data_IF_033600410655
#
_entry.id   IF_033600410655
#
_cell.length_a   1.000
_cell.length_b   1.000
_cell.length_c   1.000
_cell.angle_alpha   90.00
_cell.angle_beta   90.00
_cell.angle_gamma   90.00
#
_symmetry.space_group_name_H-M   'P 1'
#
loop_
_entity.id
_entity.type
_entity.pdbx_description
1 polymer ?
#
# COMPACT_ATOMS: atom_id res chain seq x y z
N UNK A 1 8.94 9.43 -32.79
CA UNK A 1 10.23 9.33 -32.13
C UNK A 1 10.41 9.93 -30.87
N UNK A 2 9.37 10.76 -30.28
CA UNK A 2 9.06 10.85 -28.69
C UNK A 2 8.66 9.99 -28.01
N UNK A 3 7.86 9.03 -28.52
CA UNK A 3 7.27 8.16 -27.55
C UNK A 3 8.27 7.27 -27.29
N UNK A 4 9.30 6.35 -28.02
CA UNK A 4 10.15 5.95 -27.56
C UNK A 4 11.07 6.17 -26.36
N UNK A 5 11.30 7.67 -26.70
CA UNK A 5 12.57 7.97 -25.95
C UNK A 5 11.84 8.54 -24.47
N UNK A 6 11.03 7.61 -23.92
CA UNK A 6 10.47 8.36 -22.68
C UNK A 6 10.33 7.02 -21.87
N UNK A 7 10.35 5.54 -22.86
CA UNK A 7 10.91 4.42 -22.62
C UNK A 7 12.13 4.05 -22.18
N UNK A 8 12.94 4.44 -23.36
CA UNK A 8 14.51 3.75 -23.43
C UNK A 8 14.90 4.88 -23.05
N UNK A 9 14.85 5.83 -21.99
CA UNK A 9 15.60 6.50 -21.20
C UNK A 9 15.66 5.73 -19.89
N UNK A 10 14.66 5.84 -19.31
CA UNK A 10 14.19 5.01 -17.79
C UNK A 10 15.01 3.87 -17.73
N UNK A 11 14.89 2.76 -19.04
CA UNK A 11 15.47 1.61 -19.15
C UNK A 11 16.65 1.54 -19.00
N UNK A 12 17.56 2.56 -20.12
CA UNK A 12 19.13 2.94 -20.20
C UNK A 12 19.26 3.31 -18.68
N UNK A 13 18.59 4.23 -17.55
CA UNK A 13 19.14 4.19 -16.91
C UNK A 13 19.47 3.23 -15.80
N UNK A 14 18.37 2.33 -15.75
CA UNK A 14 18.20 1.19 -14.55
C UNK A 14 19.10 -0.07 -14.93
N UNK A 15 19.68 0.21 -16.22
CA UNK A 15 20.65 -0.80 -16.41
C UNK A 15 21.83 -0.50 -16.57
N UNK A 16 21.97 0.94 -16.75
CA UNK A 16 23.29 1.72 -15.90
C UNK A 16 23.33 1.42 -14.39
N UNK A 17 23.04 1.78 -13.64
CA UNK A 17 22.65 1.91 -12.18
C UNK A 17 22.52 -0.13 -11.73
N UNK A 18 22.22 -0.79 -11.98
CA UNK A 18 22.15 -1.75 -12.01
C UNK A 18 23.35 -2.67 -12.49
N UNK A 19 23.74 -2.44 -13.51
CA UNK A 19 25.36 -2.94 -14.70
C UNK A 19 26.78 -1.58 -13.16
N UNK A 20 26.34 -0.91 -13.15
CA UNK A 20 27.61 -0.19 -12.72
C UNK A 20 27.85 -0.93 -11.05
N UNK A 21 26.41 -1.51 -10.07
CA UNK A 21 26.37 -1.75 -8.64
C UNK A 21 27.29 -3.31 -8.73
N UNK A 22 26.42 -4.05 -10.22
CA UNK A 22 27.39 -5.52 -10.04
C UNK A 22 28.81 -5.37 -10.44
N UNK A 23 29.33 -4.23 -11.35
CA UNK A 23 30.58 -3.87 -11.49
C UNK A 23 31.64 -3.14 -10.60
N UNK A 24 30.68 -2.78 -9.82
CA UNK A 24 31.67 -1.59 -8.52
C UNK A 24 31.75 -3.55 -7.19
N UNK A 25 30.68 -3.99 -7.23
CA UNK A 25 30.71 -5.22 -5.97
C UNK A 25 31.65 -5.73 -6.71
N UNK A 26 32.21 -6.31 -8.21
CA UNK A 26 33.41 -7.32 -8.56
C UNK A 26 34.61 -6.61 -8.48
N UNK A 27 34.75 -5.45 -8.82
CA UNK A 27 36.06 -4.78 -9.06
C UNK A 27 36.92 -4.38 -7.82
N UNK A 28 35.67 -3.95 -6.46
CA UNK A 28 36.30 -4.05 -5.16
C UNK A 28 35.94 -5.03 -4.13
N UNK A 29 35.93 -6.31 -4.95
CA UNK A 29 35.43 -7.71 -4.33
C UNK A 29 35.05 -7.68 -2.97
N UNK A 30 33.77 -6.74 -3.23
CA UNK A 30 33.12 -6.26 -1.78
C UNK A 30 32.49 -7.79 -1.34
N UNK A 31 32.56 -8.24 0.39
CA UNK A 31 32.24 -9.12 0.88
C UNK A 31 30.67 -9.21 0.41
N UNK A 32 30.19 -10.54 0.52
CA UNK A 32 28.50 -10.91 0.23
C UNK A 32 27.79 -10.24 1.67
N UNK A 33 28.17 -10.69 3.06
CA UNK A 33 27.79 -9.62 3.91
C UNK A 33 27.66 -8.50 4.40
N UNK A 34 28.38 -7.42 2.84
CA UNK A 34 28.29 -6.18 3.41
C UNK A 34 27.20 -5.79 1.88
N UNK A 35 27.58 -6.05 0.90
CA UNK A 35 26.74 -5.87 -0.42
C UNK A 35 26.83 -6.68 -1.78
N UNK A 36 25.48 -7.27 -1.82
CA UNK A 36 25.61 -8.62 -2.59
C UNK A 36 25.64 -8.16 -4.19
N UNK A 37 26.51 -8.82 -4.85
CA UNK A 37 25.99 -8.40 -6.08
C UNK A 37 24.18 -8.43 -7.08
N UNK A 38 24.18 -7.64 -7.92
CA UNK A 38 22.44 -7.98 -8.49
C UNK A 38 22.33 -9.76 -9.33
N UNK A 39 23.48 -10.26 -9.44
CA UNK A 39 23.61 -12.01 -10.20
C UNK A 39 23.67 -12.77 -8.77
N UNK A 40 24.17 -12.19 -7.58
CA UNK A 40 23.93 -12.71 -6.49
C UNK A 40 22.29 -13.14 -6.08
N UNK A 41 21.93 -11.84 -5.70
CA UNK A 41 20.42 -11.53 -5.50
C UNK A 41 19.77 -12.31 -6.21
N UNK A 42 19.86 -12.47 -7.55
CA UNK A 42 18.88 -13.05 -8.21
C UNK A 42 19.11 -14.93 -8.53
N UNK A 43 20.08 -15.12 -8.19
CA UNK A 43 20.34 -16.89 -7.22
C UNK A 43 19.65 -17.23 -6.31
N UNK A 44 19.90 -15.85 -5.14
CA UNK A 44 19.27 -16.25 -4.14
C UNK A 44 18.05 -16.24 -4.04
N UNK A 45 17.27 -15.51 -4.89
CA UNK A 45 15.62 -15.93 -5.00
C UNK A 45 15.77 -16.76 -5.72
N UNK A 46 16.24 -17.13 -6.79
CA UNK A 46 15.57 -18.47 -7.72
C UNK A 46 16.11 -19.78 -6.80
N UNK A 47 17.04 -19.98 -5.85
CA UNK A 47 17.37 -20.78 -5.51
C UNK A 47 16.75 -21.10 -3.87
N UNK A 48 15.85 -20.03 -3.18
CA UNK A 48 14.98 -20.28 -2.44
C UNK A 48 13.82 -19.54 -2.69
N UNK A 49 13.50 -19.75 -3.87
CA UNK A 49 11.82 -19.63 -4.40
C UNK A 49 10.80 -20.18 -3.60
N UNK A 50 11.23 -21.19 -3.54
CA UNK A 50 9.55 -21.88 -2.42
C UNK A 50 9.81 -21.61 -1.35
N UNK A 51 10.82 -21.31 -0.47
CA UNK A 51 10.96 -20.86 0.70
C UNK A 51 10.15 -19.38 0.61
N UNK A 52 10.64 -18.51 0.04
CA UNK A 52 10.17 -17.16 -0.47
C UNK A 52 8.76 -17.03 -0.75
N UNK A 53 7.95 -18.07 -1.38
CA UNK A 53 6.84 -18.02 -1.72
C UNK A 53 5.91 -18.44 -0.87
N UNK A 54 6.29 -19.36 0.27
CA UNK A 54 5.88 -19.68 1.35
C UNK A 54 5.27 -18.49 2.58
N UNK A 55 6.59 -18.03 2.87
CA UNK A 55 6.70 -16.78 3.77
C UNK A 55 5.69 -15.72 3.13
N UNK A 56 5.45 -15.59 1.83
CA UNK A 56 5.10 -14.46 0.86
C UNK A 56 3.32 -14.83 1.59
N UNK A 57 3.11 -15.98 0.89
CA UNK A 57 1.42 -16.08 1.37
C UNK A 57 1.07 -15.78 2.90
N UNK A 58 1.77 -15.76 3.82
CA UNK A 58 1.60 -15.26 5.04
C UNK A 58 1.51 -14.31 5.24
N UNK A 59 2.24 -12.73 4.56
CA UNK A 59 2.72 -11.86 4.07
C UNK A 59 1.54 -10.91 3.90
N UNK A 60 1.14 -12.05 2.82
CA UNK A 60 -0.32 -11.47 1.68
C UNK A 60 -1.83 -11.30 2.81
N UNK A 61 -1.44 -12.62 3.37
CA UNK A 61 -2.69 -12.77 4.05
C UNK A 61 -2.93 -11.82 5.01
N UNK A 62 -2.31 -11.41 5.34
CA UNK A 62 -1.84 -10.32 6.45
C UNK A 62 -2.06 -9.02 5.80
N UNK A 63 -1.52 -8.48 4.79
CA UNK A 63 -1.34 -7.25 3.77
C UNK A 63 -3.01 -7.29 3.37
N UNK A 64 -3.18 -8.44 2.69
CA UNK A 64 -4.91 -8.44 2.22
C UNK A 64 -5.77 -7.50 3.25
N UNK A 65 -5.92 -9.14 4.47
CA UNK A 65 -6.94 -8.62 5.18
C UNK A 65 -6.73 -7.33 6.11
N UNK A 66 -5.70 -6.74 6.23
CA UNK A 66 -5.38 -5.35 6.85
C UNK A 66 -6.04 -4.31 5.55
N UNK A 67 -5.51 -4.28 4.38
CA UNK A 67 -6.25 -3.38 3.54
C UNK A 67 -7.89 -3.42 3.42
N UNK A 68 -8.31 -4.69 3.50
CA UNK A 68 -9.87 -5.03 3.33
C UNK A 68 -10.34 -4.38 4.31
N UNK A 69 -9.82 -4.28 5.70
CA UNK A 69 -10.73 -4.04 6.75
C UNK A 69 -10.52 -2.37 6.69
N UNK A 70 -9.33 -2.26 6.68
CA UNK A 70 -9.14 -0.48 6.55
C UNK A 70 -9.38 0.51 5.56
N UNK A 71 -10.20 -0.39 4.44
CA UNK A 71 -10.84 0.31 3.39
C UNK A 71 -12.27 0.25 4.25
N UNK A 72 -12.66 -0.73 4.46
CA UNK A 72 -14.07 -0.64 4.73
C UNK A 72 -14.78 0.61 5.96
N UNK A 73 -13.66 0.54 7.00
CA UNK A 73 -13.13 1.36 7.90
C UNK A 73 -13.38 2.73 7.25
N UNK A 74 -12.44 3.16 6.74
CA UNK A 74 -12.25 4.38 6.06
C UNK A 74 -13.76 4.73 4.85
N UNK A 75 -13.92 3.88 4.42
CA UNK A 75 -15.41 4.07 3.67
C UNK A 75 -16.21 4.81 4.76
N UNK A 76 -16.36 3.62 5.33
CA UNK A 76 -17.31 3.98 6.91
C UNK A 76 -17.34 5.65 7.59
N UNK A 77 -15.94 5.97 8.08
CA UNK A 77 -15.77 6.97 8.62
C UNK A 77 -15.96 7.85 7.81
N UNK A 78 -15.26 8.11 6.63
CA UNK A 78 -15.22 8.88 5.21
C UNK A 78 -17.32 9.59 5.04
N UNK A 79 -17.96 8.59 4.90
CA UNK A 79 -19.36 8.76 4.91
C UNK A 79 -20.15 9.44 5.95
N UNK A 80 -19.46 9.22 6.89
CA UNK A 80 -19.95 9.55 8.80
C UNK A 80 -19.29 11.16 8.72
N UNK A 81 -18.41 11.43 8.45
CA UNK A 81 -17.68 12.81 8.25
C UNK A 81 -18.34 13.73 7.39
N UNK A 82 -18.73 13.41 5.52
CA UNK A 82 -19.31 13.55 4.85
C UNK A 82 -20.81 14.36 5.36
N UNK A 83 -21.64 13.44 5.94
CA UNK A 83 -22.77 13.29 6.47
C UNK A 83 -23.21 14.20 7.61
N UNK A 84 -22.08 14.94 8.71
CA UNK A 84 -22.03 16.03 9.40
C UNK A 84 -20.90 16.29 9.69
N UNK A 85 -21.21 17.70 9.68
CA UNK A 85 -19.90 18.79 9.48
C UNK A 85 -19.24 18.78 11.05
N UNK A 86 -20.24 18.82 12.12
CA UNK A 86 -19.58 18.47 13.14
C UNK A 86 -18.68 17.31 13.53
N UNK A 87 -19.29 16.40 13.19
CA UNK A 87 -18.81 15.02 12.78
C UNK A 87 -17.03 15.40 12.36
N UNK A 88 -16.78 15.80 11.25
CA UNK A 88 -15.95 15.90 10.48
C UNK A 88 -15.08 16.82 10.77
N UNK A 89 -14.96 18.10 11.26
CA UNK A 89 -14.34 18.87 12.79
C UNK A 89 -14.08 18.32 13.69
N UNK A 90 -14.44 17.28 14.64
CA UNK A 90 -14.03 16.38 15.48
C UNK A 90 -13.16 15.34 15.00
N UNK A 91 -13.45 14.99 14.08
CA UNK A 91 -12.66 14.20 13.68
C UNK A 91 -11.56 13.98 13.01
N UNK A 92 -11.38 14.86 11.95
CA UNK A 92 -10.50 14.76 11.01
C UNK A 92 -9.01 15.57 11.24
N UNK A 93 -8.94 16.44 12.35
CA UNK A 93 -8.13 16.63 12.90
C UNK A 93 -7.40 15.64 13.89
N UNK A 94 -8.03 14.60 13.99
CA UNK A 94 -7.39 13.82 14.81
C UNK A 94 -6.68 12.39 13.65
N UNK A 95 -7.18 12.10 13.11
CA UNK A 95 -7.25 11.66 11.78
C UNK A 95 -5.47 11.75 11.48
N UNK A 96 -5.12 13.53 10.93
CA UNK A 96 -4.11 13.55 10.50
C UNK A 96 -2.79 13.51 11.86
N UNK A 97 -3.54 13.87 12.96
CA UNK A 97 -2.22 13.86 14.35
C UNK A 97 -2.06 12.29 14.47
N UNK A 98 -2.82 11.25 13.99
CA UNK A 98 -3.29 9.99 14.52
C UNK A 98 -1.78 9.03 13.45
N UNK A 99 -1.70 9.74 11.97
CA UNK A 99 -0.78 9.36 11.15
C UNK A 99 0.64 9.39 11.34
N UNK A 100 0.94 10.45 12.22
CA UNK A 100 2.09 11.11 12.50
C UNK A 100 2.82 9.54 13.69
N UNK A 101 1.99 8.90 14.65
CA UNK A 101 2.95 7.99 15.33
C UNK A 101 3.53 7.29 14.34
N UNK A 102 4.88 6.91 14.88
CA UNK A 102 5.55 5.91 14.15
C UNK A 102 5.06 4.38 14.46
N UNK A 103 5.18 3.80 13.06
CA UNK A 103 4.07 2.64 13.59
C UNK A 103 5.33 1.62 14.59
N UNK A 104 6.68 1.51 13.96
CA UNK A 104 7.31 0.64 14.92
C UNK A 104 7.07 1.07 16.70
N UNK A 105 6.51 2.19 16.85
CA UNK A 105 6.30 2.56 18.12
C UNK A 105 5.06 1.34 18.86
N UNK A 106 3.95 1.42 17.61
CA UNK A 106 2.44 0.83 17.58
C UNK A 106 2.82 -1.02 18.07
N UNK A 107 3.76 -1.61 16.92
CA UNK A 107 4.06 -2.73 16.74
C UNK A 107 4.50 -3.88 18.13
N UNK A 108 5.13 -3.20 18.94
CA UNK A 108 4.94 -3.89 20.52
C UNK A 108 3.92 -3.96 21.23
N UNK A 109 3.35 -3.05 21.09
CA UNK A 109 2.02 -2.23 22.20
C UNK A 109 1.28 -3.12 21.37
N UNK A 110 0.73 -3.05 20.03
CA UNK A 110 -0.14 -4.90 19.78
C UNK A 110 0.29 -6.29 20.12
N UNK A 111 1.26 -6.38 19.90
CA UNK A 111 2.15 -7.39 20.54
C UNK A 111 1.31 -7.81 21.75
N UNK A 112 1.36 -6.77 22.45
CA UNK A 112 1.54 -6.84 24.07
C UNK A 112 -0.55 -6.89 24.38
N UNK A 113 -0.64 -5.92 23.94
CA UNK A 113 -1.90 -6.49 24.13
C UNK A 113 -3.01 -7.09 23.78
N UNK A 114 -2.73 -7.41 22.39
CA UNK A 114 -2.97 -8.65 21.86
C UNK A 114 -2.36 -10.20 20.57
N UNK A 115 -1.35 -10.41 21.74
CA UNK A 115 -0.51 -11.31 21.72
C UNK A 115 0.50 -11.43 20.51
N UNK A 116 0.47 -12.49 19.88
CA UNK A 116 2.09 -12.59 19.05
C UNK A 116 1.48 -13.61 17.63
N UNK A 117 0.20 -13.69 17.48
CA UNK A 117 -1.00 -14.08 16.41
C UNK A 117 -1.12 -13.58 14.95
N UNK A 118 -1.73 -13.19 14.47
CA UNK A 118 -2.28 -12.70 13.05
C UNK A 118 -2.77 -11.21 13.61
N UNK A 119 -3.62 -10.90 14.92
CA UNK A 119 -4.55 -9.82 15.09
C UNK A 119 -3.58 -8.48 15.04
N UNK A 120 -2.32 -8.22 16.16
CA UNK A 120 -1.34 -7.52 15.97
C UNK A 120 -0.88 -7.02 14.54
N UNK A 121 -0.51 -8.11 13.68
CA UNK A 121 0.02 -7.91 12.47
C UNK A 121 -0.69 -6.68 11.53
N UNK A 122 -1.95 -7.76 11.24
CA UNK A 122 -3.01 -7.22 10.74
C UNK A 122 -3.28 -5.82 11.28
N UNK A 123 -3.46 -5.25 12.40
CA UNK A 123 -3.57 -4.06 12.90
C UNK A 123 -2.83 -2.90 12.30
N UNK A 124 -1.35 -3.35 12.32
CA UNK A 124 -0.26 -2.43 12.20
C UNK A 124 -1.05 -1.94 10.29
N UNK A 125 -0.88 -3.20 9.55
CA UNK A 125 -1.60 -2.77 8.45
C UNK A 125 -2.73 -1.89 7.91
N UNK A 126 -3.84 -2.36 9.03
CA UNK A 126 -4.97 -1.45 9.04
C UNK A 126 -4.68 0.18 9.77
N UNK A 127 -3.28 0.54 10.36
CA UNK A 127 -2.89 1.39 10.70
C UNK A 127 -2.87 2.15 9.74
N UNK A 128 -1.81 1.36 8.98
CA UNK A 128 -0.91 2.51 7.95
C UNK A 128 -1.70 2.30 6.81
N UNK A 129 -2.90 1.74 6.66
CA UNK A 129 -3.59 1.70 5.07
C UNK A 129 -5.47 2.73 5.40
N UNK A 130 -5.68 2.73 6.45
CA UNK A 130 -6.57 2.89 6.98
C UNK A 130 -6.48 5.09 6.71
N UNK A 131 -5.35 5.51 7.09
CA UNK A 131 -5.65 6.96 6.86
C UNK A 131 -5.70 7.48 5.23
N UNK A 132 -4.04 7.33 4.48
CA UNK A 132 -4.87 7.48 3.51
C UNK A 132 -5.63 7.13 1.99
N UNK A 133 -6.72 6.30 2.90
CA UNK A 133 -7.86 5.75 2.26
C UNK A 133 -9.11 7.40 2.65
N UNK A 134 -9.29 7.18 3.90
CA UNK A 134 -10.17 7.73 4.73
C UNK A 134 -9.79 9.60 4.52
N UNK A 135 -8.79 9.72 4.53
CA UNK A 135 -8.59 11.17 4.12
C UNK A 135 -8.71 11.54 2.42
N UNK A 136 -8.13 10.64 1.65
CA UNK A 136 -8.49 10.97 0.24
C UNK A 136 -9.58 10.77 -0.05
N UNK A 137 -10.48 9.94 0.43
CA UNK A 137 -12.06 10.18 0.37
C UNK A 137 -12.75 10.59 0.47
N UNK A 138 -12.79 10.97 2.17
CA UNK A 138 -13.00 12.39 2.60
C UNK A 138 -13.11 13.98 1.93
N UNK A 139 -11.80 14.24 1.44
CA UNK A 139 -11.89 14.88 0.50
C UNK A 139 -12.44 15.09 -0.67
N UNK A 140 -12.65 14.14 -1.56
CA UNK A 140 -13.19 13.72 -2.50
C UNK A 140 -14.92 14.48 -2.31
N UNK A 141 -15.24 13.46 -1.51
CA UNK A 141 -16.51 13.33 -0.97
C UNK A 141 -16.64 15.02 -1.06
N UNK A 142 -15.95 15.63 -0.19
CA UNK A 142 -15.92 17.47 0.03
C UNK A 142 -16.11 18.04 -1.08
N UNK A 143 -15.36 17.71 -2.45
CA UNK A 143 -15.22 18.52 -3.54
C UNK A 143 -16.41 18.05 -4.69
N UNK A 144 -17.46 17.89 -4.20
CA UNK A 144 -18.63 17.46 -5.08
C UNK A 144 -19.33 18.77 -4.72
N UNK A 145 -19.61 19.50 -6.13
CA UNK A 145 -20.64 20.24 -6.31
C UNK A 145 -21.58 20.80 -5.89
N UNK A 146 -22.05 21.71 -4.91
CA UNK A 146 -23.17 21.62 -4.65
C UNK A 146 -24.25 22.09 -5.14
N UNK A 147 -23.78 22.47 -6.80
CA UNK A 147 -24.95 22.82 -7.56
C UNK A 147 -25.87 21.66 -8.11
N UNK A 148 -24.85 20.18 -8.13
CA UNK A 148 -25.09 19.03 -8.70
C UNK A 148 -26.32 18.50 -7.51
N UNK A 149 -25.49 18.87 -6.50
CA UNK A 149 -26.81 17.91 -4.77
C UNK A 149 -27.83 18.73 -5.07
N UNK A 150 -27.68 20.53 -5.32
CA UNK A 150 -29.09 21.21 -5.15
C UNK A 150 -29.97 20.73 -6.67
N UNK A 151 -29.12 20.52 -8.00
CA UNK A 151 -29.91 19.92 -8.87
C UNK A 151 -31.04 18.42 -8.27
N UNK A 152 -30.55 17.71 -8.16
CA UNK A 152 -30.94 16.64 -7.90
C UNK A 152 -32.13 16.75 -6.49
N UNK A 153 -31.92 17.17 -5.96
CA UNK A 153 -32.77 17.74 -4.53
C UNK A 153 -33.91 18.55 -5.27
N UNK A 154 -33.66 19.79 -6.50
CA UNK A 154 -34.99 20.28 -7.18
C UNK A 154 -35.94 18.69 -7.76
N UNK A 155 -34.93 17.78 -8.26
CA UNK A 155 -35.89 16.82 -8.64
C UNK A 155 -36.50 15.64 -7.52
N UNK A 156 -36.26 15.89 -6.38
CA UNK A 156 -37.08 15.26 -5.26
C UNK A 156 -36.08 14.17 -4.49
N UNK A 157 -35.14 14.33 -4.95
CA UNK A 157 -33.85 13.19 -4.80
C UNK A 157 -34.06 12.91 -3.27
N UNK A 158 -34.14 11.85 -2.64
CA UNK A 158 -33.49 11.58 -1.46
C UNK A 158 -31.88 11.43 -1.06
N UNK A 159 -31.64 11.17 0.50
CA UNK A 159 -29.97 11.30 0.31
C UNK A 159 -29.29 9.94 0.16
N UNK A 160 -30.06 8.70 -0.35
CA UNK A 160 -29.32 7.90 -0.78
C UNK A 160 -29.25 7.87 -1.93
N UNK A 161 -30.00 8.17 -2.83
CA UNK A 161 -30.19 9.05 -4.38
C UNK A 161 -28.75 9.67 -4.55
N UNK A 162 -28.80 10.84 -3.83
CA UNK A 162 -27.65 11.71 -3.99
C UNK A 162 -26.47 10.95 -3.43
N UNK A 163 -26.29 10.30 -2.68
CA UNK A 163 -25.12 9.68 -2.53
C UNK A 163 -24.70 8.22 -3.79
N UNK A 164 -25.53 7.72 -4.27
CA UNK A 164 -25.37 6.99 -5.24
C UNK A 164 -25.50 7.31 -6.64
N UNK A 165 -26.00 8.48 -6.67
CA UNK A 165 -25.34 9.04 -8.78
C UNK A 165 -24.48 10.23 -8.78
N UNK A 166 -24.46 10.59 -7.28
CA UNK A 166 -23.56 11.59 -7.48
C UNK A 166 -22.07 11.90 -6.66
N UNK A 167 -22.33 11.72 -5.07
CA UNK A 167 -21.45 11.72 -4.09
C UNK A 167 -20.42 10.38 -4.34
N UNK A 168 -21.17 9.22 -4.27
CA UNK A 168 -19.83 8.01 -3.96
C UNK A 168 -19.46 7.88 -5.53
N UNK A 169 -19.80 8.12 -6.74
CA UNK A 169 -19.32 8.14 -8.33
C UNK A 169 -17.86 8.95 -8.90
N UNK A 170 -18.40 10.49 -8.08
CA UNK A 170 -17.56 11.61 -7.83
C UNK A 170 -15.67 11.31 -6.70
N UNK A 171 -16.72 10.86 -5.82
CA UNK A 171 -15.74 10.99 -4.55
C UNK A 171 -14.94 9.49 -4.94
N UNK A 172 -15.10 8.22 -6.09
CA UNK A 172 -14.58 7.14 -6.13
C UNK A 172 -12.89 7.87 -6.59
N UNK A 173 -12.82 8.77 -7.20
CA UNK A 173 -11.66 8.66 -7.88
C UNK A 173 -10.34 9.14 -6.79
N UNK A 174 -10.61 10.04 -5.20
CA UNK A 174 -10.31 9.84 -4.01
C UNK A 174 -9.53 8.48 -3.31
N UNK A 175 -11.39 7.72 -3.45
CA UNK A 175 -11.21 6.17 -2.89
C UNK A 175 -9.93 5.72 -3.55
N UNK A 176 -9.96 5.83 -4.71
CA UNK A 176 -9.06 4.81 -5.61
C UNK A 176 -7.59 5.35 -5.46
N UNK A 177 -7.24 7.06 -5.43
CA UNK A 177 -6.17 7.43 -4.95
C UNK A 177 -5.78 6.91 -3.72
N UNK A 178 -6.41 6.93 -2.74
CA UNK A 178 -6.09 6.64 -1.56
C UNK A 178 -5.79 4.91 -1.35
N UNK A 179 -6.55 4.21 -2.04
CA UNK A 179 -6.54 2.99 -2.16
C UNK A 179 -5.20 1.98 -2.93
N UNK A 180 -4.47 2.90 -3.84
CA UNK A 180 -3.64 2.98 -4.34
C UNK A 180 -2.32 3.21 -3.58
N UNK A 181 -2.22 4.59 -2.76
CA UNK A 181 -1.30 4.69 -1.73
C UNK A 181 -1.27 3.39 -1.08
N UNK A 182 -2.44 2.94 -0.44
CA UNK A 182 -2.25 1.97 0.63
C UNK A 182 -2.02 0.88 -0.03
N UNK A 183 -1.91 0.37 -0.96
CA UNK A 183 -2.09 -1.03 -1.55
C UNK A 183 -0.31 -0.81 -1.30
N UNK A 184 0.47 0.54 -1.80
CA UNK A 184 1.70 0.36 -2.27
C UNK A 184 1.97 0.25 -0.58
N UNK A 185 1.88 0.39 0.90
CA UNK A 185 2.54 0.47 2.11
C UNK A 185 1.84 -0.80 2.78
N UNK A 186 0.95 -1.60 2.13
CA UNK A 186 -0.02 -2.93 2.81
C UNK A 186 1.15 -4.02 3.39
N UNK A 187 2.15 -4.30 2.26
CA UNK A 187 3.07 -4.95 2.48
C UNK A 187 4.23 -5.04 3.41
N UNK A 188 4.69 -3.49 3.08
CA UNK A 188 5.75 -3.15 4.42
C UNK A 188 5.15 -3.15 5.73
N UNK A 189 3.68 -2.55 6.11
CA UNK A 189 3.05 -2.80 7.38
C UNK A 189 2.75 -4.18 7.74
N UNK A 190 2.66 -5.24 7.20
CA UNK A 190 2.77 -6.70 7.48
C UNK A 190 4.08 -7.00 8.04
N UNK A 191 5.20 -6.63 7.35
CA UNK A 191 7.04 -7.11 7.08
C UNK A 191 7.02 -6.41 8.64
N UNK A 192 6.48 -5.29 8.91
CA UNK A 192 6.86 -4.13 10.31
C UNK A 192 6.18 -4.89 11.43
N UNK A 193 5.39 -5.70 11.31
CA UNK A 193 4.16 -6.48 12.22
C UNK A 193 4.83 -7.70 12.48
N UNK A 194 5.37 -8.52 11.36
CA UNK A 194 6.32 -9.89 11.50
C UNK A 194 7.51 -9.55 12.27
N UNK A 195 8.25 -8.33 11.64
CA UNK A 195 9.70 -8.01 12.43
C UNK A 195 9.45 -8.19 14.26
N UNK A 196 8.49 -7.90 14.73
CA UNK A 196 7.99 -7.62 15.88
C UNK A 196 7.07 -9.09 16.34
N UNK A 197 6.93 -9.68 16.09
CA UNK A 197 5.73 -10.60 16.68
C UNK A 197 5.76 -11.94 15.67
N UNK A 198 6.49 -12.30 15.07
CA UNK A 198 6.24 -13.44 14.24
C UNK A 198 6.93 -14.78 13.96
N UNK A 199 6.57 -15.94 13.58
CA UNK A 199 7.09 -17.28 13.29
C UNK A 199 6.97 -17.27 11.74
N UNK A 200 6.18 -17.18 10.93
CA UNK A 200 6.34 -16.67 9.85
C UNK A 200 5.93 -15.54 8.67
N UNK A 201 6.12 -15.63 8.01
CA UNK A 201 6.14 -14.16 6.62
C UNK A 201 7.59 -13.69 6.36
N UNK A 202 7.39 -12.95 5.41
CA UNK A 202 8.71 -12.86 4.69
C UNK A 202 9.72 -11.19 5.82
N UNK A 203 8.68 -10.76 6.40
CA UNK A 203 9.68 -9.83 7.40
C UNK A 203 10.80 -10.63 8.60
N UNK A 204 9.62 -12.13 9.36
CA UNK A 204 10.80 -12.74 9.68
C UNK A 204 11.57 -13.87 8.93
N UNK A 205 11.20 -14.56 8.45
CA UNK A 205 12.30 -14.64 7.06
C UNK A 205 13.56 -13.64 6.94
N UNK A 206 12.94 -12.66 6.16
CA UNK A 206 14.29 -11.50 6.20
C UNK A 206 15.06 -11.47 7.60
N UNK A 207 14.74 -10.87 9.09
CA UNK A 207 15.42 -11.31 10.33
C UNK A 207 16.58 -12.10 10.40
N UNK A 208 15.92 -13.24 9.98
CA UNK A 208 16.22 -14.56 10.58
C UNK A 208 17.77 -14.89 9.43
N UNK A 209 17.62 -14.39 8.16
CA UNK A 209 18.73 -14.36 7.11
C UNK A 209 19.79 -13.15 7.37
N UNK A 210 19.23 -11.99 7.52
CA UNK A 210 19.86 -10.66 8.04
C UNK A 210 20.48 -11.35 9.04
N UNK A 211 20.29 -12.12 10.54
CA UNK A 211 20.71 -12.67 11.57
C UNK A 211 22.10 -13.51 11.18
N UNK A 212 22.06 -14.19 10.23
CA UNK A 212 22.66 -15.39 9.33
C UNK A 212 24.15 -14.20 8.64
N UNK A 213 23.59 -13.13 8.38
CA UNK A 213 24.71 -12.46 7.55
C UNK A 213 24.47 -13.14 6.06
N UNK A 214 23.39 -13.34 5.72
CA UNK A 214 22.68 -13.82 4.36
C UNK A 214 21.86 -12.33 3.63
N UNK A 215 22.56 -11.51 3.16
CA UNK A 215 22.41 -10.25 2.34
C UNK A 215 21.93 -10.71 1.21
N UNK A 216 22.29 -11.26 0.60
CA UNK A 216 21.75 -11.65 -0.70
C UNK A 216 19.98 -12.23 -0.46
N UNK A 217 19.99 -12.93 0.64
CA UNK A 217 18.33 -13.46 0.64
C UNK A 217 18.14 -12.18 0.93
N UNK A 218 18.21 -11.21 1.99
CA UNK A 218 17.53 -9.90 2.04
C UNK A 218 17.39 -9.55 1.18
N UNK A 219 17.75 -9.29 0.04
CA UNK A 219 17.57 -8.84 -0.93
C UNK A 219 16.75 -9.34 -1.92
N UNK A 220 16.60 -10.61 -1.90
CA UNK A 220 15.90 -11.82 -2.79
C UNK A 220 14.43 -11.47 -1.72
N UNK A 221 14.22 -11.22 -0.59
CA UNK A 221 12.78 -10.76 0.26
C UNK A 221 13.02 -9.75 -0.14
N UNK A 222 13.70 -8.40 -0.53
CA UNK A 222 13.36 -7.15 -0.62
C UNK A 222 12.64 -6.85 -2.20
N UNK A 223 12.93 -8.01 -3.15
CA UNK A 223 12.71 -7.84 -4.33
C UNK A 223 10.91 -8.63 -4.55
N UNK A 224 10.94 -10.08 -3.48
CA UNK A 224 9.32 -10.74 -3.35
C UNK A 224 8.43 -9.51 -2.80
N UNK A 225 8.88 -8.36 -1.93
CA UNK A 225 7.97 -7.43 -1.43
C UNK A 225 7.79 -6.53 -2.42
N UNK A 226 8.36 -5.96 -3.09
CA UNK A 226 8.14 -5.49 -4.59
C UNK A 226 7.16 -5.40 -5.54
N UNK A 227 7.75 -7.08 -5.92
CA UNK A 227 6.79 -7.45 -6.44
C UNK A 227 5.30 -7.72 -5.95
N UNK A 228 4.98 -8.11 -4.63
CA UNK A 228 3.48 -8.18 -4.14
C UNK A 228 3.04 -6.91 -3.91
N UNK A 229 4.25 -5.61 -3.74
CA UNK A 229 3.60 -4.53 -3.50
C UNK A 229 2.74 -3.96 -5.34
N UNK A 230 3.37 -4.47 -5.89
CA UNK A 230 3.35 -3.55 -7.16
C UNK A 230 2.36 -5.04 -7.59
N UNK A 231 1.82 -5.93 -7.65
CA UNK A 231 0.92 -6.89 -7.96
C UNK A 231 -0.67 -6.17 -7.39
N UNK A 232 -0.43 -6.15 -5.74
CA UNK A 232 -1.50 -5.24 -5.60
C UNK A 232 -2.21 -4.25 -5.77
N UNK A 233 -0.67 -2.74 -5.85
CA UNK A 233 -1.28 -1.96 -6.61
C UNK A 233 -1.95 -2.19 -8.06
N UNK A 234 -1.54 -2.65 -8.82
CA UNK A 234 -2.29 -3.38 -9.94
C UNK A 234 -3.60 -3.75 -10.19
N UNK A 235 -3.43 -4.57 -9.00
CA UNK A 235 -5.02 -5.24 -8.27
C UNK A 235 -6.23 -4.21 -8.33
N UNK A 236 -5.90 -3.24 -7.54
CA UNK A 236 -6.61 -2.21 -7.25
C UNK A 236 -6.77 -1.28 -8.14
N UNK A 237 -5.79 -0.90 -9.29
CA UNK A 237 -5.87 -0.29 -10.46
C UNK A 237 -6.66 -0.66 -11.61
N UNK A 238 -6.71 -2.37 -11.48
CA UNK A 238 -7.60 -3.08 -12.66
C UNK A 238 -9.28 -2.88 -11.92
N UNK A 239 -9.39 -3.00 -10.49
CA UNK A 239 -10.54 -2.91 -10.19
C UNK A 239 -11.18 -1.35 -10.08
N UNK A 240 -10.20 -0.54 -9.95
CA UNK A 240 -10.90 1.63 -10.49
C UNK A 240 -11.51 0.92 -11.62
N UNK A 241 -10.36 0.18 -12.72
CA UNK A 241 -11.14 0.26 -14.34
C UNK A 241 -12.14 -0.56 -14.50
N UNK A 242 -12.86 -1.18 -13.79
CA UNK A 242 -13.87 -1.99 -13.34
C UNK A 242 -15.19 -1.80 -13.13
N UNK A 243 -14.87 -1.16 -12.08
CA UNK A 243 -16.13 -0.28 -11.43
C UNK A 243 -16.30 0.78 -12.10
N UNK A 244 -15.46 2.02 -12.41
CA UNK A 244 -15.89 3.29 -12.87
C UNK A 244 -15.06 3.37 -13.93
N UNK A 245 -15.62 2.57 -15.10
CA UNK A 245 -14.46 2.99 -16.59
C UNK A 245 -14.73 4.35 -16.92
N UNK A 246 -15.90 5.23 -16.62
CA UNK A 246 -16.01 6.75 -16.56
C UNK A 246 -15.22 7.88 -16.71
N UNK A 247 -14.79 7.41 -15.47
CA UNK A 247 -13.65 8.39 -14.93
C UNK A 247 -12.12 8.78 -15.39
N UNK A 248 -12.00 7.84 -16.68
CA UNK A 248 -11.30 8.01 -17.58
C UNK A 248 -11.20 8.59 -18.58
N UNK A 249 -12.25 8.79 -19.39
CA UNK A 249 -12.76 10.14 -20.34
C UNK A 249 -12.61 11.21 -19.70
N UNK A 250 -12.14 11.75 -18.83
CA UNK A 250 -11.90 13.13 -18.60
C UNK A 250 -10.33 13.30 -18.30
N UNK A 251 -9.47 12.42 -18.32
CA UNK A 251 -8.31 12.83 -18.28
C UNK A 251 -7.30 13.17 -20.09
N UNK A 252 -8.52 12.58 -20.79
CA UNK A 252 -8.20 12.71 -22.32
C UNK A 252 -8.32 14.03 -23.01
N UNK A 253 -8.42 14.90 -22.43
CA UNK A 253 -8.44 16.50 -23.02
C UNK A 253 -7.55 17.39 -22.56
#
# INVERSE_FOLDING_TARGET
>A
MKKNRRIVMPLLVFILVIGGWELYVRVFDISLYILPSPSKIISALIENFDVLMQHSLVTLEESILGLLISTFLAILISICMDLSKTFKTSIYPYLIVTQTVPIMVLGPLFSIWFGFDLLPKVLIVIFMCFFPIAISFTDALSQVSEKEINLLKSFGANLFQIYKIVKIPSGAIGLFSGLKVAATYCVGGAIVGEWLSSRAGLGYYMLRVKNGYMLDKVFACVLMIIFWSILLNLGVTLLEKILFPHLRKGERK
#
